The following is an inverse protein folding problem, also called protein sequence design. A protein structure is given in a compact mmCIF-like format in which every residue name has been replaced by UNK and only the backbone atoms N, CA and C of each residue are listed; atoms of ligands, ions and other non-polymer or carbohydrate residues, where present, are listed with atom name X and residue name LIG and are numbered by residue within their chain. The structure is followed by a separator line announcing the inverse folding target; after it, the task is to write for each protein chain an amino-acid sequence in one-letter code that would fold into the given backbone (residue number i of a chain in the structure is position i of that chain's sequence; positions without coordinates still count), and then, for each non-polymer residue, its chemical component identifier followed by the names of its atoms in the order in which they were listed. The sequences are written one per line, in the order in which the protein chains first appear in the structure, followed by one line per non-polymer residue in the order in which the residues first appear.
data_IF_372132622187
#
_entry.id   IF_372132622187
#
_cell.length_a   1.000
_cell.length_b   1.000
_cell.length_c   1.000
_cell.angle_alpha   90.00
_cell.angle_beta   90.00
_cell.angle_gamma   90.00
#
_symmetry.space_group_name_H-M   'P 1'
#
loop_
_entity.id
_entity.type
_entity.pdbx_description
1 polymer ?
#
# COMPACT_ATOMS: atom_id res chain seq x y z
N UNK A 1 7.04 15.75 1.12
CA UNK A 1 7.05 16.73 1.61
C UNK A 1 8.17 17.04 2.30
N UNK A 2 8.46 18.78 2.53
CA UNK A 2 9.60 19.44 3.15
C UNK A 2 9.61 20.24 4.38
N UNK A 3 10.70 20.18 5.38
CA UNK A 3 10.56 20.61 6.38
C UNK A 3 11.96 20.67 6.98
N UNK A 4 12.58 21.44 7.42
CA UNK A 4 13.91 20.81 8.67
C UNK A 4 13.44 19.46 9.54
N UNK A 5 14.93 19.66 10.15
CA UNK A 5 15.00 18.38 11.41
C UNK A 5 14.12 18.68 12.48
N UNK A 6 13.63 17.70 12.94
CA UNK A 6 11.95 18.01 13.88
C UNK A 6 11.11 18.79 13.40
N UNK A 7 10.79 18.62 12.57
CA UNK A 7 9.48 19.42 11.64
C UNK A 7 8.49 18.52 12.07
N UNK A 8 8.40 16.95 12.63
CA UNK A 8 7.80 16.36 12.63
C UNK A 8 7.32 15.37 11.09
N UNK A 9 7.93 15.73 9.93
CA UNK A 9 7.69 14.58 8.63
C UNK A 9 7.70 13.52 8.86
N UNK A 10 8.63 12.76 9.79
CA UNK A 10 8.52 11.58 9.71
C UNK A 10 6.78 10.60 10.23
N UNK A 11 7.27 11.70 11.33
CA UNK A 11 5.54 11.34 11.66
C UNK A 11 4.19 11.67 11.05
N UNK A 12 4.43 12.98 10.01
CA UNK A 12 3.56 12.51 8.86
C UNK A 12 3.12 11.53 8.51
N UNK A 13 4.44 10.89 7.75
CA UNK A 13 4.36 9.88 6.98
C UNK A 13 3.95 8.54 7.68
N UNK A 14 4.47 8.53 9.09
CA UNK A 14 3.62 7.20 10.07
C UNK A 14 2.28 7.63 9.59
N UNK A 15 1.82 8.82 9.96
CA UNK A 15 0.23 8.94 9.92
C UNK A 15 -0.48 8.64 8.26
N UNK A 16 0.07 8.73 7.59
CA UNK A 16 -0.11 8.78 6.10
C UNK A 16 -0.26 7.12 5.66
N UNK A 17 0.65 6.22 6.53
CA UNK A 17 1.00 5.47 6.14
C UNK A 17 -0.13 4.19 6.92
N UNK A 18 -0.20 4.49 8.46
CA UNK A 18 -1.29 4.30 8.66
C UNK A 18 -3.08 4.62 8.34
N UNK A 19 -3.09 5.47 7.89
CA UNK A 19 -4.28 6.30 7.54
C UNK A 19 -4.52 5.04 6.21
N UNK A 20 -3.48 4.90 4.77
CA UNK A 20 -3.29 4.31 4.08
C UNK A 20 -3.93 2.47 4.32
N UNK A 21 -3.21 2.26 5.30
CA UNK A 21 -3.48 0.77 5.82
C UNK A 21 -4.79 0.66 6.20
N UNK A 22 -5.50 1.90 7.02
CA UNK A 22 -7.19 1.92 7.54
C UNK A 22 -7.74 1.78 6.41
N UNK A 23 -7.58 2.44 5.50
CA UNK A 23 -7.99 2.30 4.42
C UNK A 23 -8.79 1.77 3.13
N UNK A 24 -7.28 0.50 3.11
CA UNK A 24 -7.51 -0.20 2.32
C UNK A 24 -6.98 -1.62 2.51
N UNK A 25 -7.43 -2.80 1.89
CA UNK A 25 -7.05 -4.68 2.17
C UNK A 25 -5.70 -4.46 1.85
N UNK A 26 -4.73 -5.28 2.12
CA UNK A 26 -3.35 -5.78 1.92
C UNK A 26 -3.52 -6.06 0.49
N UNK A 27 -3.82 -6.96 0.30
CA UNK A 27 -4.31 -7.35 -1.57
C UNK A 27 -4.65 -6.52 -2.29
N UNK A 28 -4.84 -4.91 -1.85
CA UNK A 28 -5.00 -4.23 -2.91
C UNK A 28 -4.46 -3.03 -2.93
N UNK A 29 -3.38 -2.88 -1.90
CA UNK A 29 -2.32 -1.45 -1.51
C UNK A 29 -0.95 -2.74 -1.09
N UNK A 30 0.13 -2.13 -1.49
CA UNK A 30 1.10 -2.58 -0.77
C UNK A 30 1.97 -1.21 -0.53
N UNK A 31 2.50 -1.27 0.21
CA UNK A 31 3.65 0.22 1.02
C UNK A 31 4.87 -0.17 0.78
N UNK A 32 6.16 0.12 0.49
CA UNK A 32 7.45 0.01 0.53
C UNK A 32 7.81 1.52 1.40
N UNK A 33 9.08 0.82 2.20
CA UNK A 33 9.45 1.71 3.09
C UNK A 33 11.15 2.31 3.00
N UNK A 34 11.30 3.39 2.65
CA UNK A 34 12.90 3.80 2.59
C UNK A 34 12.88 4.72 3.87
N UNK A 35 13.71 4.42 4.89
CA UNK A 35 14.55 5.27 5.49
C UNK A 35 15.72 6.01 5.03
N UNK A 36 15.93 7.03 5.75
CA UNK A 36 17.79 8.13 5.04
C UNK A 36 18.71 7.14 6.04
N UNK A 37 19.65 7.46 5.51
CA UNK A 37 21.01 7.37 5.87
C UNK A 37 21.59 7.11 7.70
N UNK A 38 20.60 7.80 8.37
CA UNK A 38 20.44 8.06 9.59
C UNK A 38 19.22 7.99 10.62
N UNK A 39 18.55 6.81 11.25
CA UNK A 39 18.05 6.46 11.98
C UNK A 39 17.87 6.96 13.51
N UNK A 40 19.17 7.80 13.48
CA UNK A 40 19.27 8.22 14.95
C UNK A 40 18.79 8.95 15.96
N UNK A 41 17.67 9.97 15.56
CA UNK A 41 16.63 10.13 16.51
C UNK A 41 15.09 9.88 16.53
N UNK A 42 15.12 8.40 16.22
CA UNK A 42 13.79 8.31 16.55
C UNK A 42 12.85 8.70 15.10
N UNK A 43 13.41 9.16 14.12
CA UNK A 43 13.24 9.56 13.13
C UNK A 43 13.51 8.28 11.75
N UNK A 44 12.16 7.19 11.67
CA UNK A 44 12.63 6.08 11.21
C UNK A 44 11.35 5.61 10.47
N UNK A 45 10.72 4.89 9.32
CA UNK A 45 9.19 4.38 9.29
C UNK A 45 9.40 3.16 9.59
N UNK A 46 10.62 2.29 10.62
CA UNK A 46 10.40 1.50 10.47
C UNK A 46 8.91 0.97 11.87
N UNK A 47 8.40 1.80 12.95
CA UNK A 47 7.12 1.33 13.17
C UNK A 47 5.50 0.54 12.18
N UNK A 48 5.99 1.31 11.14
CA UNK A 48 4.85 1.08 10.02
C UNK A 48 5.54 -0.72 9.45
N UNK A 49 6.76 -0.87 9.89
CA UNK A 49 6.78 -2.93 9.47
C UNK A 49 5.88 -3.72 10.10
N UNK A 50 4.75 -3.56 11.21
CA UNK A 50 4.08 -3.77 11.64
C UNK A 50 2.80 -4.28 10.86
N UNK A 51 2.52 -2.98 9.65
CA UNK A 51 1.25 -3.28 8.94
C UNK A 51 1.53 -4.08 7.94
N UNK A 52 0.35 -4.78 8.02
CA UNK A 52 0.16 -5.66 6.82
C UNK A 52 0.25 -5.34 5.28
N UNK A 53 0.10 -4.21 4.64
CA UNK A 53 0.62 -3.48 3.60
C UNK A 53 2.31 -3.29 3.47
N UNK A 54 2.83 -3.19 4.48
CA UNK A 54 4.39 -2.87 4.44
C UNK A 54 5.16 -4.66 4.36
N UNK A 55 5.78 -4.38 2.93
CA UNK A 55 6.33 -5.63 2.23
C UNK A 55 7.86 -5.69 2.33
N UNK A 56 8.18 -4.44 2.16
CA UNK A 56 9.53 -3.95 2.17
C UNK A 56 10.03 -2.89 2.60
N UNK A 57 11.20 -3.11 3.85
CA UNK A 57 11.74 -2.18 4.08
C UNK A 57 13.49 -2.04 3.95
N UNK A 58 13.80 -0.49 3.75
CA UNK A 58 15.00 -0.29 2.84
C UNK A 58 15.46 0.75 3.65
N UNK A 59 17.04 0.91 3.53
CA UNK A 59 17.89 2.50 4.50
C UNK A 59 18.19 2.84 3.12
N UNK A 60 18.82 4.12 2.80
CA UNK A 60 19.57 4.38 1.99
C UNK A 60 20.80 4.29 2.01
N UNK A 61 21.22 4.16 3.07
CA UNK A 61 22.48 4.32 3.11
C UNK A 61 22.99 2.33 2.48
N UNK A 62 22.11 1.61 2.16
CA UNK A 62 22.75 0.31 1.82
C UNK A 62 21.90 0.47 0.02
N UNK A 63 23.34 0.73 -0.91
CA UNK A 63 23.53 0.45 -1.86
C UNK A 63 23.30 -0.78 -3.01
N UNK A 64 23.70 -1.71 -2.18
CA UNK A 64 23.14 -3.23 -2.94
C UNK A 64 21.43 -3.04 -2.77
N UNK A 65 21.12 -3.56 -1.54
CA UNK A 65 19.57 -3.61 -1.42
C UNK A 65 19.00 -2.07 -2.19
N UNK A 66 19.83 -0.93 -2.21
CA UNK A 66 18.86 -0.12 -3.66
C UNK A 66 18.91 0.12 -4.75
N UNK A 67 19.87 -0.99 -5.25
CA UNK A 67 20.02 -1.34 -6.65
C UNK A 67 18.66 -2.56 -7.10
N UNK A 68 19.51 -3.76 -6.16
CA UNK A 68 17.86 -4.43 -6.56
C UNK A 68 16.46 -3.97 -6.27
N UNK A 69 16.36 -2.99 -5.38
CA UNK A 69 14.96 -2.19 -5.83
C UNK A 69 14.73 -1.75 -6.99
N UNK A 70 15.73 -0.87 -6.80
CA UNK A 70 15.29 0.39 -8.46
C UNK A 70 14.81 -0.92 -9.55
N UNK A 71 15.81 -1.92 -9.56
CA UNK A 71 15.83 -2.82 -10.63
C UNK A 71 14.45 -3.49 -10.61
N UNK A 72 14.18 -3.71 -9.50
CA UNK A 72 12.77 -4.63 -9.34
C UNK A 72 11.79 -4.07 -9.64
N UNK A 73 11.42 -2.52 -9.40
CA UNK A 73 10.67 -1.32 -9.58
C UNK A 73 10.57 -1.08 -11.02
N UNK A 74 11.56 -0.94 -11.77
CA UNK A 74 11.51 -0.75 -12.97
C UNK A 74 11.12 -2.08 -14.03
N UNK A 75 11.30 -2.82 -13.17
CA UNK A 75 10.65 -4.46 -13.46
C UNK A 75 9.25 -4.44 -13.76
N UNK A 76 8.77 -3.72 -12.64
CA UNK A 76 7.46 -4.14 -12.45
C UNK A 76 6.65 -2.99 -13.10
N UNK A 77 7.35 -1.41 -13.24
CA UNK A 77 6.68 -0.97 -13.96
C UNK A 77 6.56 -0.46 -15.70
N UNK A 78 7.50 -1.67 -16.12
CA UNK A 78 7.20 -2.51 -17.06
C UNK A 78 6.42 -3.22 -17.23
N UNK A 79 6.24 -4.39 -16.45
CA UNK A 79 5.41 -5.22 -16.24
C UNK A 79 3.54 -4.49 -15.95
N UNK A 80 3.35 -3.49 -15.56
CA UNK A 80 2.15 -3.10 -15.46
C UNK A 80 1.77 -2.31 -16.89
N UNK A 81 3.03 -1.26 -17.17
CA UNK A 81 2.84 -0.49 -18.68
C UNK A 81 2.46 -2.49 -19.86
N UNK A 82 3.10 -3.28 -19.82
CA UNK A 82 2.32 -4.21 -20.79
C UNK A 82 0.90 -4.97 -20.42
N UNK A 83 0.39 -4.84 -19.10
CA UNK A 83 -1.02 -5.13 -18.70
C UNK A 83 -2.07 -4.20 -18.80
N UNK A 84 -1.72 -2.70 -18.93
CA UNK A 84 -2.59 -1.51 -19.12
C UNK A 84 -2.90 -1.20 -20.95
N UNK A 85 -1.84 -1.90 -21.53
CA UNK A 85 -2.12 -2.19 -22.80
C UNK A 85 -2.31 -0.32 -22.83
N UNK A 86 -3.31 0.06 -23.65
CA UNK A 86 -3.92 1.82 -24.13
C UNK A 86 -4.20 2.26 -23.02
N UNK A 87 -4.51 1.70 -22.09
CA UNK A 87 -5.35 2.29 -20.96
C UNK A 87 -4.46 2.70 -20.12
N UNK A 88 -4.85 3.49 -19.45
CA UNK A 88 -4.18 4.41 -18.01
C UNK A 88 -4.74 3.65 -16.55
N UNK A 89 -3.92 4.28 -15.72
CA UNK A 89 -3.82 3.22 -14.47
C UNK A 89 -5.67 3.36 -14.11
N UNK A 90 -6.13 4.91 -13.96
CA UNK A 90 -7.11 5.14 -13.07
C UNK A 90 -8.21 4.55 -14.23
N UNK A 91 -8.36 4.51 -15.64
CA UNK A 91 -9.60 3.87 -16.56
C UNK A 91 -9.79 2.59 -16.28
N UNK A 92 -8.27 2.16 -15.58
CA UNK A 92 -8.33 0.25 -15.77
C UNK A 92 -8.68 0.13 -14.03
N UNK A 93 -8.50 0.87 -13.52
CA UNK A 93 -8.90 0.92 -11.74
C UNK A 93 -10.52 0.91 -11.76
N UNK A 94 -10.96 2.02 -12.22
CA UNK A 94 -12.24 1.93 -12.18
C UNK A 94 -13.16 1.37 -12.56
N UNK A 95 -12.79 0.34 -13.87
CA UNK A 95 -13.41 -0.73 -14.52
C UNK A 95 -13.21 -2.21 -13.20
N UNK A 96 -12.10 -2.06 -12.63
CA UNK A 96 -12.06 -3.41 -12.28
C UNK A 96 -12.26 -3.13 -10.58
N UNK A 97 -12.05 -2.18 -10.33
CA UNK A 97 -12.97 -1.82 -8.58
C UNK A 97 -14.37 -1.76 -8.95
N UNK A 98 -14.98 -1.34 -10.30
CA UNK A 98 -16.75 -1.36 -10.50
C UNK A 98 -17.04 -2.97 -10.48
N UNK A 99 -16.54 -3.65 -10.16
CA UNK A 99 -16.72 -5.08 -10.24
C UNK A 99 -16.87 -5.82 -8.88
N UNK A 100 -16.29 -4.94 -7.98
CA UNK A 100 -16.60 -5.34 -6.74
C UNK A 100 -17.92 -4.93 -6.40
N UNK A 101 -18.47 -3.81 -6.72
CA UNK A 101 -19.45 -3.30 -6.11
C UNK A 101 -20.61 -4.14 -5.73
N UNK A 102 -21.04 -4.44 -4.26
CA UNK A 102 -21.96 -5.46 -4.69
C UNK A 102 -23.05 -5.08 -4.75
N UNK A 103 -24.20 -5.82 -5.97
CA UNK A 103 -25.31 -5.67 -6.21
C UNK A 103 -25.96 -5.38 -5.30
N UNK A 104 -26.95 -4.10 -5.01
CA UNK A 104 -27.99 -3.44 -4.04
C UNK A 104 -28.78 -4.72 -3.74
N UNK A 105 -28.56 -5.07 -2.76
CA UNK A 105 -29.36 -6.23 -1.58
C UNK A 105 -31.08 -5.49 -1.78
N UNK A 106 -31.76 -5.61 -1.90
CA UNK A 106 -33.06 -5.33 -1.95
C UNK A 106 -33.51 -5.50 -0.73
N UNK A 107 -33.82 -4.03 -0.31
CA UNK A 107 -34.41 -4.04 1.24
C UNK A 107 -35.62 -4.70 0.97
N UNK A 108 -35.70 -5.60 1.79
CA UNK A 108 -36.95 -6.67 1.81
C UNK A 108 -37.36 -5.96 3.43
N UNK A 109 -38.24 -4.36 3.13
CA UNK A 109 -39.62 -3.88 4.46
C UNK A 109 -39.89 -5.26 4.96
N UNK A 110 -39.66 -5.89 6.12
CA UNK A 110 -40.71 -6.63 6.87
C UNK A 110 -41.30 -6.13 8.26
N UNK A 111 -42.09 -5.67 8.29
CA UNK A 111 -43.14 -5.23 9.72
C UNK A 111 -43.16 -6.74 9.88
N UNK A 112 -43.22 -7.02 11.28
CA UNK A 112 -44.33 -7.48 12.55
C UNK A 112 -43.21 -8.21 13.50
N UNK A 113 -43.77 -8.16 14.74
CA UNK A 113 -43.90 -8.84 15.97
C UNK A 113 -43.15 -10.31 16.24
N UNK A 114 -42.15 -10.53 16.96
CA UNK A 114 -41.55 -11.48 17.17
C UNK A 114 -42.50 -12.38 18.88
N UNK A 115 -42.27 -13.48 18.46
CA UNK A 115 -42.85 -14.61 19.55
C UNK A 115 -41.33 -15.22 19.94
N UNK A 116 -41.17 -15.42 21.25
CA UNK A 116 -39.88 -16.44 21.44
C UNK A 116 -39.51 -17.38 20.87
N UNK A 117 -38.57 -17.63 20.86
CA UNK A 117 -37.21 -18.82 20.96
C UNK A 117 -37.83 -19.97 20.35
N UNK A 118 -37.16 -20.04 18.81
CA UNK A 118 -36.93 -21.24 18.10
C UNK A 118 -35.86 -20.84 17.54
N UNK A 119 -34.63 -22.11 17.68
CA UNK A 119 -33.28 -22.86 17.16
C UNK A 119 -33.05 -21.89 15.92
N UNK A 120 -31.88 -20.86 16.15
CA UNK A 120 -31.57 -19.81 14.95
C UNK A 120 -30.71 -21.11 13.85
N UNK A 121 -31.44 -21.20 12.84
CA UNK A 121 -31.85 -21.82 11.47
C UNK A 121 -31.03 -20.85 11.24
N UNK A 122 -29.45 -21.18 10.85
CA UNK A 122 -28.41 -20.58 10.06
C UNK A 122 -29.06 -21.13 8.29
N UNK A 123 -29.72 -19.84 8.26
CA UNK A 123 -29.92 -19.80 6.58
C UNK A 123 -28.51 -19.94 5.88
N UNK A 124 -28.19 -20.70 5.17
CA UNK A 124 -26.76 -20.67 4.15
C UNK A 124 -26.55 -18.94 3.60
N UNK A 125 -26.17 -18.55 4.10
CA UNK A 125 -25.38 -16.58 3.57
C UNK A 125 -26.23 -17.40 2.10
N UNK A 126 -27.06 -16.42 1.42
CA UNK A 126 -26.72 -16.28 -0.12
C UNK A 126 -25.44 -16.07 -0.36
N UNK A 127 -24.78 -16.59 -1.91
CA UNK A 127 -23.65 -16.08 -2.42
C UNK A 127 -22.37 -15.38 -1.30
N UNK A 128 -21.32 -16.02 -0.77
CA UNK A 128 -20.48 -15.51 -0.35
C UNK A 128 -19.82 -14.39 -1.59
N UNK A 129 -19.38 -13.36 -1.48
CA UNK A 129 -19.16 -12.37 -2.72
C UNK A 129 -17.70 -13.34 -3.15
N UNK A 130 -17.65 -14.47 -4.52
CA UNK A 130 -16.27 -14.58 -4.25
C UNK A 130 -15.35 -13.54 -4.47
N UNK A 131 -14.56 -13.78 -3.86
CA UNK A 131 -13.33 -12.94 -3.54
C UNK A 131 -12.47 -12.77 -4.66
N UNK A 132 -12.50 -11.66 -5.32
CA UNK A 132 -12.12 -11.55 -7.02
C UNK A 132 -10.52 -11.91 -7.25
N UNK A 133 -9.90 -12.79 -6.04
CA UNK A 133 -8.63 -13.34 -6.10
C UNK A 133 -7.86 -11.61 -6.28
N UNK A 134 -6.43 -11.86 -5.89
CA UNK A 134 -5.93 -10.23 -5.53
C UNK A 134 -5.47 -9.60 -7.17
N UNK A 135 -5.99 -8.49 -6.75
CA UNK A 135 -5.78 -7.48 -7.75
C UNK A 135 -4.87 -7.65 -8.96
N UNK A 136 -4.58 -7.72 -10.14
CA UNK A 136 -3.41 -7.95 -10.97
C UNK A 136 -2.35 -7.20 -11.01
N UNK A 137 -3.06 -5.58 -10.59
CA UNK A 137 -2.11 -4.02 -10.57
C UNK A 137 -2.52 -3.62 -9.25
N UNK A 138 -2.34 -4.13 -8.00
CA UNK A 138 -2.41 -3.06 -6.80
C UNK A 138 -1.41 -2.35 -6.62
N UNK A 139 -2.30 -1.37 -6.41
CA UNK A 139 -1.93 0.38 -5.99
C UNK A 139 -0.42 -0.34 -4.76
N UNK A 140 0.73 0.49 -5.24
CA UNK A 140 1.82 0.89 -5.17
C UNK A 140 2.30 1.70 -4.38
N UNK A 141 2.72 2.19 -3.17
CA UNK A 141 2.92 3.59 -2.46
C UNK A 141 4.65 3.05 -2.08
N UNK A 142 5.40 4.04 -2.32
CA UNK A 142 6.83 4.04 -1.77
C UNK A 142 6.74 5.42 -1.11
N UNK A 143 7.20 5.41 0.39
CA UNK A 143 7.46 6.30 1.12
C UNK A 143 8.63 6.45 1.28
N UNK A 144 9.45 7.98 1.27
CA UNK A 144 10.70 7.68 1.73
C UNK A 144 10.98 8.70 2.65
N UNK A 145 11.42 8.56 3.48
CA UNK A 145 11.54 9.76 4.94
C UNK A 145 12.60 10.70 4.23
N UNK A 146 14.06 10.29 4.17
CA UNK A 146 14.58 11.13 3.39
C UNK A 146 15.20 10.96 1.84
N UNK A 147 14.20 12.18 1.12
CA UNK A 147 14.63 11.72 -0.28
C UNK A 147 15.84 12.42 -0.47
N UNK A 148 16.47 13.40 0.26
CA UNK A 148 17.83 14.25 0.08
C UNK A 148 18.65 13.13 -0.38
N UNK A 149 18.75 12.05 0.82
CA UNK A 149 19.80 11.28 1.21
C UNK A 149 19.54 9.99 0.38
N UNK A 150 18.44 9.48 -0.25
CA UNK A 150 18.32 8.68 -0.89
C UNK A 150 18.61 9.20 -2.53
N UNK A 151 19.03 10.41 -2.58
CA UNK A 151 19.07 11.11 -4.04
C UNK A 151 20.46 11.71 -4.16
N UNK A 152 21.33 11.46 -2.92
CA UNK A 152 22.75 12.31 -2.59
C UNK A 152 23.18 10.72 -3.49
N UNK A 153 24.54 11.04 -3.72
CA UNK A 153 25.84 10.16 -4.61
C UNK A 153 25.88 9.19 -3.24
N UNK A 154 26.34 7.99 -3.75
CA UNK A 154 26.79 7.08 -2.75
C UNK A 154 28.48 7.71 -2.27
N UNK A 155 28.43 8.36 -0.95
CA UNK A 155 29.85 8.76 -0.61
C UNK A 155 31.06 7.96 -1.17
N UNK A 156 32.11 8.09 -2.89
CA UNK A 156 32.14 6.95 -2.99
C UNK A 156 32.69 7.38 -4.79
N UNK A 157 33.30 8.65 -4.96
CA UNK A 157 33.52 9.00 -5.98
C UNK A 157 35.46 8.94 -5.24
N UNK A 158 35.81 8.09 -5.07
CA UNK A 158 37.30 8.00 -5.08
C UNK A 158 37.89 9.00 -5.84
N UNK A 159 38.58 9.88 -5.88
CA UNK A 159 39.38 10.45 -7.44
C UNK A 159 39.71 9.97 -8.24
N UNK A 160 39.03 10.39 -9.59
CA UNK A 160 40.02 9.72 -10.91
C UNK A 160 41.40 10.31 -10.72
N UNK A 161 42.64 9.97 -10.89
CA UNK A 161 43.80 10.23 -11.31
C UNK A 161 43.77 11.25 -12.71
#
# INVERSE_FOLDING_TARGET
IEGPGGSGRTELLRAVAASLAAAARPDRLGIVLVDGAGGERGESLRPCTELPHAFTHLVASDPVRMREFAQALGGEVKRRAELLGELDFAEWHSRHEAGTTTAPIPEQRGDIEAPPTSTLRLRPAAGRPVDPGPSPLPRLVVLVDDFDALMAPALGSPGRP
#
